data_IF_407711443991
#
_entry.id   IF_407711443991
#
_cell.length_a   1.000
_cell.length_b   1.000
_cell.length_c   1.000
_cell.angle_alpha   90.00
_cell.angle_beta   90.00
_cell.angle_gamma   90.00
#
_symmetry.space_group_name_H-M   'P 1'
#
loop_
_entity.id
_entity.type
_entity.pdbx_description
1 polymer ?
#
# COMPACT_ATOMS: atom_id res chain seq x y z
N UNK A 1 -9.43 -5.85 -23.52
CA UNK A 1 -8.11 -5.97 -24.20
C UNK A 1 -7.55 -6.50 -23.17
N UNK A 2 -7.05 -7.14 -23.86
CA UNK A 2 -5.05 -8.18 -23.46
C UNK A 2 -4.40 -6.99 -23.29
N UNK A 3 -3.92 -6.87 -22.10
CA UNK A 3 -2.48 -5.84 -22.19
C UNK A 3 -1.56 -6.84 -22.88
N UNK A 4 -0.74 -6.73 -23.50
CA UNK A 4 0.28 -7.72 -24.45
C UNK A 4 1.32 -7.89 -23.69
N UNK A 5 0.95 -8.68 -22.38
CA UNK A 5 1.79 -9.34 -21.66
C UNK A 5 2.57 -10.18 -22.24
N UNK A 6 4.05 -10.11 -23.67
CA UNK A 6 5.10 -10.75 -23.95
C UNK A 6 5.86 -11.26 -22.85
N UNK A 7 6.17 -12.19 -21.74
CA UNK A 7 6.78 -12.77 -21.14
C UNK A 7 8.23 -12.16 -20.36
N UNK A 8 7.64 -10.68 -19.88
CA UNK A 8 9.01 -9.96 -19.82
C UNK A 8 8.33 -8.53 -19.23
N UNK A 9 8.18 -8.36 -17.61
CA UNK A 9 8.33 -7.59 -16.82
C UNK A 9 8.38 -6.41 -17.62
N UNK A 10 7.08 -5.52 -17.22
CA UNK A 10 6.89 -4.08 -17.47
C UNK A 10 7.52 -3.32 -16.80
N UNK A 11 8.74 -3.66 -15.93
CA UNK A 11 9.28 -2.50 -14.79
C UNK A 11 10.42 -1.91 -15.62
N UNK A 12 10.26 -0.31 -16.22
CA UNK A 12 11.28 -0.28 -17.04
C UNK A 12 12.75 0.00 -15.86
N UNK A 13 12.46 0.06 -14.50
CA UNK A 13 13.67 0.35 -13.39
C UNK A 13 13.24 -0.44 -12.14
N UNK A 14 13.96 -0.61 -11.61
CA UNK A 14 13.41 -1.30 -10.04
C UNK A 14 12.69 -0.48 -9.16
N UNK A 15 12.11 -1.50 -8.77
CA UNK A 15 10.94 -0.69 -7.86
C UNK A 15 12.01 0.24 -6.50
N UNK A 16 11.37 1.20 -6.07
CA UNK A 16 12.17 2.30 -5.16
C UNK A 16 11.39 2.19 -4.16
N UNK A 17 11.70 2.38 -2.99
CA UNK A 17 11.20 2.86 -1.59
C UNK A 17 9.90 4.29 -2.19
N UNK A 18 8.94 4.13 -1.79
CA UNK A 18 8.01 4.59 -1.47
C UNK A 18 7.15 4.30 -2.88
N UNK A 19 7.33 3.53 -3.80
CA UNK A 19 6.27 3.37 -5.13
C UNK A 19 4.84 2.85 -4.70
N UNK A 20 4.24 3.03 -5.72
CA UNK A 20 2.74 1.92 -5.19
C UNK A 20 2.82 1.19 -6.48
N UNK A 21 3.07 0.09 -5.89
CA UNK A 21 3.30 -1.17 -6.90
C UNK A 21 1.54 -1.61 -7.02
N UNK A 22 1.67 -2.46 -8.36
CA UNK A 22 0.66 -3.85 -8.67
C UNK A 22 1.60 -5.28 -8.90
N UNK A 23 1.15 -6.31 -8.19
CA UNK A 23 1.57 -7.23 -7.60
C UNK A 23 0.61 -8.56 -7.50
N UNK A 24 0.93 -9.26 -7.68
CA UNK A 24 0.10 -10.73 -7.12
C UNK A 24 0.63 -11.83 -6.36
N UNK A 25 0.26 -11.69 -4.69
CA UNK A 25 0.92 -12.46 -3.62
C UNK A 25 1.03 -13.60 -3.45
N UNK A 26 2.03 -14.00 -3.42
CA UNK A 26 2.14 -15.62 -3.15
C UNK A 26 0.33 -16.50 -2.76
N UNK A 27 0.09 -17.33 -3.04
CA UNK A 27 -0.64 -17.99 -2.54
C UNK A 27 -2.85 -17.24 -3.15
N UNK A 28 -2.68 -15.99 -3.85
CA UNK A 28 -3.48 -15.07 -4.25
C UNK A 28 -4.00 -15.27 -5.90
N UNK A 29 -4.52 -14.87 -6.33
CA UNK A 29 -5.50 -15.12 -7.83
C UNK A 29 -5.13 -13.71 -8.43
N UNK A 30 -5.81 -12.42 -7.51
CA UNK A 30 -6.40 -11.30 -7.97
C UNK A 30 -4.88 -10.25 -7.41
N UNK A 31 -5.22 -9.52 -7.99
CA UNK A 31 -3.71 -8.14 -7.91
C UNK A 31 -4.08 -7.08 -6.59
N UNK A 32 -3.07 -6.82 -6.24
CA UNK A 32 -2.97 -6.06 -5.05
C UNK A 32 -2.29 -4.71 -5.28
N UNK A 33 -2.48 -3.58 -4.95
CA UNK A 33 -1.88 -2.48 -4.90
C UNK A 33 -1.83 -2.08 -3.36
N UNK A 34 -0.65 -1.98 -3.17
CA UNK A 34 0.18 -1.51 -2.12
C UNK A 34 1.48 -0.54 -2.20
N UNK A 35 1.89 0.65 -0.96
CA UNK A 35 3.13 1.13 -1.05
C UNK A 35 4.13 0.26 -0.86
N UNK A 36 5.48 0.42 -1.85
CA UNK A 36 6.82 -0.67 -1.26
C UNK A 36 7.12 0.37 -0.11
N UNK A 37 7.25 -0.33 1.26
CA UNK A 37 8.40 0.40 2.28
C UNK A 37 9.35 -0.30 2.63
N UNK A 38 9.45 -1.54 2.83
CA UNK A 38 10.66 -2.13 2.54
C UNK A 38 11.43 -2.93 1.59
N UNK A 39 12.74 -2.26 1.32
CA UNK A 39 13.74 -3.28 0.26
C UNK A 39 14.19 -4.22 0.88
N UNK A 40 14.79 -5.16 0.43
CA UNK A 40 15.89 -6.58 1.15
C UNK A 40 16.70 -5.80 1.49
N UNK A 41 16.71 -6.33 2.90
CA UNK A 41 17.90 -6.02 3.92
C UNK A 41 17.14 -5.18 4.55
N UNK A 42 16.14 -4.74 4.72
CA UNK A 42 15.78 -3.58 5.57
C UNK A 42 14.98 -3.99 6.83
N UNK A 43 15.29 -3.64 8.01
CA UNK A 43 14.31 -3.90 9.44
C UNK A 43 13.04 -2.80 9.12
N UNK A 44 12.06 -3.57 9.44
CA UNK A 44 10.54 -2.55 9.65
C UNK A 44 9.98 -2.89 10.41
N UNK A 45 9.69 -1.97 11.49
CA UNK A 45 8.66 -2.27 12.69
C UNK A 45 8.11 -0.85 12.98
N UNK A 46 6.45 -1.51 13.60
CA UNK A 46 5.79 -0.26 14.22
C UNK A 46 6.27 -0.45 15.70
N UNK A 47 6.09 0.77 16.07
CA UNK A 47 5.93 1.29 17.38
C UNK A 47 4.77 2.49 18.25
N UNK A 48 3.98 1.55 18.51
CA UNK A 48 2.84 3.20 18.85
C UNK A 48 2.48 3.66 17.83
N UNK A 49 2.31 2.98 16.82
CA UNK A 49 1.76 3.71 15.15
C UNK A 49 2.54 4.28 14.51
N UNK A 50 4.11 4.25 15.19
CA UNK A 50 5.24 5.02 14.15
C UNK A 50 6.09 4.07 13.37
N UNK A 51 6.25 4.42 11.98
CA UNK A 51 6.96 3.58 11.17
C UNK A 51 8.49 3.49 11.70
N UNK A 52 9.18 2.66 11.63
CA UNK A 52 10.70 2.56 11.98
C UNK A 52 10.94 1.81 10.98
N UNK A 53 12.07 2.40 10.02
CA UNK A 53 12.77 1.97 9.33
C UNK A 53 14.79 1.88 9.40
N UNK A 54 14.75 1.17 9.53
CA UNK A 54 16.50 0.48 10.10
C UNK A 54 16.73 1.01 11.50
N UNK A 55 15.70 0.70 12.42
CA UNK A 55 15.55 0.82 13.90
C UNK A 55 15.57 3.15 13.79
N UNK A 56 15.34 3.84 12.73
CA UNK A 56 15.16 4.80 12.99
C UNK A 56 14.16 5.64 12.72
N UNK A 57 12.89 5.96 13.57
CA UNK A 57 11.58 6.86 13.35
C UNK A 57 11.79 7.42 11.67
N UNK A 58 10.21 7.29 11.21
CA UNK A 58 9.99 8.08 10.04
C UNK A 58 9.13 9.01 10.44
N UNK A 59 9.23 10.11 9.88
CA UNK A 59 8.32 12.03 10.20
C UNK A 59 6.90 11.15 10.03
N UNK A 60 5.98 11.66 11.34
CA UNK A 60 4.92 11.86 10.71
C UNK A 60 3.69 12.77 11.55
N UNK A 61 3.09 13.78 10.70
CA UNK A 61 1.97 14.85 11.25
C UNK A 61 0.69 14.25 11.04
N UNK A 62 0.00 14.34 11.96
CA UNK A 62 -1.66 14.48 11.77
C UNK A 62 -1.86 15.56 10.93
N UNK A 63 -2.37 15.89 9.69
CA UNK A 63 -3.23 16.51 8.74
C UNK A 63 -4.47 17.40 8.88
N UNK A 64 -5.88 16.06 9.48
CA UNK A 64 -6.67 16.06 9.58
C UNK A 64 -7.42 15.06 10.12
N UNK A 65 -8.37 15.17 11.16
CA UNK A 65 -9.20 13.80 11.90
C UNK A 65 -10.34 13.98 11.16
N UNK A 66 -11.40 12.77 11.08
CA UNK A 66 -11.99 12.56 10.70
C UNK A 66 -13.12 11.59 11.41
N UNK A 67 -13.68 10.77 10.60
CA UNK A 67 -14.32 9.17 10.78
C UNK A 67 -14.58 8.25 9.52
N UNK A 68 -14.34 7.18 9.94
CA UNK A 68 -14.30 6.45 8.97
C UNK A 68 -15.07 5.03 9.14
N UNK A 69 -15.44 4.30 8.01
CA UNK A 69 -16.03 3.08 8.91
C UNK A 69 -14.89 1.70 8.96
N UNK A 70 -15.06 1.21 10.18
CA UNK A 70 -14.23 0.03 10.89
C UNK A 70 -13.86 -1.23 9.55
N UNK A 71 -14.67 -1.34 8.52
CA UNK A 71 -15.09 -2.47 8.14
C UNK A 71 -16.06 -3.48 8.55
N UNK A 72 -16.82 -3.26 9.68
CA UNK A 72 -17.59 -4.14 10.60
C UNK A 72 -19.22 -3.56 10.33
N UNK A 73 -18.56 -1.80 9.94
CA UNK A 73 -19.85 -1.31 9.81
C UNK A 73 -20.02 0.28 11.17
N UNK A 74 -18.92 -0.25 12.09
CA UNK A 74 -18.88 1.24 13.23
C UNK A 74 -18.22 1.95 12.02
N UNK A 75 -18.37 3.48 12.74
CA UNK A 75 -17.81 4.47 12.35
C UNK A 75 -16.70 4.63 13.43
N UNK A 76 -16.25 4.82 13.30
CA UNK A 76 -14.65 5.19 14.35
C UNK A 76 -13.72 6.47 13.63
N UNK A 77 -13.50 7.24 14.78
CA UNK A 77 -12.65 8.02 14.65
C UNK A 77 -11.29 7.61 13.32
N UNK A 78 -10.64 8.75 12.45
CA UNK A 78 -9.73 8.37 11.81
C UNK A 78 -8.69 9.53 11.92
N UNK A 79 -7.33 9.63 11.69
CA UNK A 79 -6.66 10.49 11.04
C UNK A 79 -6.20 10.18 10.08
N UNK A 80 -6.06 11.50 8.92
CA UNK A 80 -5.18 11.74 8.08
C UNK A 80 -3.85 12.01 8.51
N UNK A 81 -2.99 11.29 7.87
CA UNK A 81 -1.57 11.49 8.59
C UNK A 81 -0.41 11.82 7.21
N UNK A 82 0.05 13.22 7.27
CA UNK A 82 1.33 12.97 6.21
C UNK A 82 2.64 12.33 6.78
N UNK A 83 3.15 11.15 6.45
CA UNK A 83 3.85 10.87 6.72
C UNK A 83 5.33 10.63 5.59
N UNK A 84 6.24 10.62 6.27
CA UNK A 84 7.83 11.12 5.51
C UNK A 84 9.00 10.78 5.84
N UNK A 85 9.38 9.99 4.81
CA UNK A 85 10.26 8.55 4.90
C UNK A 85 11.98 8.95 4.48
N UNK A 86 12.79 8.71 5.46
CA UNK A 86 13.85 9.61 5.07
C UNK A 86 14.82 8.45 3.90
N UNK A 87 15.24 9.57 3.14
CA UNK A 87 15.82 9.78 2.24
C UNK A 87 14.45 9.75 0.95
N UNK A 88 13.47 10.02 0.98
CA UNK A 88 12.68 10.16 0.14
C UNK A 88 12.23 11.56 -0.12
N UNK A 89 12.09 12.39 -0.76
CA UNK A 89 11.70 13.84 -1.26
C UNK A 89 10.21 14.16 -1.15
N UNK A 90 9.17 12.90 -0.79
CA UNK A 90 7.80 12.84 -1.46
C UNK A 90 7.58 12.56 0.17
N UNK A 91 6.42 13.04 0.67
CA UNK A 91 5.58 12.77 1.92
C UNK A 91 4.43 12.15 1.21
N UNK A 92 3.48 11.21 1.61
CA UNK A 92 2.41 10.37 1.75
C UNK A 92 1.59 10.51 2.96
N UNK A 93 0.36 10.72 2.05
CA UNK A 93 -0.96 10.56 3.05
C UNK A 93 -1.02 9.43 3.43
N UNK A 94 -1.56 9.17 4.74
CA UNK A 94 -1.49 7.66 4.81
C UNK A 94 -3.35 8.36 5.83
N UNK A 95 -4.14 6.86 5.78
CA UNK A 95 -5.37 6.77 6.89
C UNK A 95 -5.22 5.81 7.83
N UNK A 96 -5.62 6.13 9.40
CA UNK A 96 -5.33 5.26 10.68
C UNK A 96 -5.94 5.82 11.15
N UNK A 97 -6.62 4.93 12.14
CA UNK A 97 -8.04 4.59 13.17
C UNK A 97 -7.32 5.04 14.76
N UNK A 98 -8.05 5.87 15.26
CA UNK A 98 -7.58 6.45 16.76
C UNK A 98 -7.78 4.89 17.78
N UNK A 99 -8.44 3.75 17.12
CA UNK A 99 -8.39 2.61 17.85
C UNK A 99 -7.55 2.19 17.91
N UNK A 100 -6.63 1.76 18.61
CA UNK A 100 -4.92 0.85 18.68
C UNK A 100 -5.54 -0.54 17.86
N UNK A 101 -5.12 0.16 16.92
CA UNK A 101 -4.81 -1.77 15.82
C UNK A 101 -3.71 -2.39 15.90
N UNK A 102 -3.55 -4.26 15.63
CA UNK A 102 -2.71 -4.69 15.88
C UNK A 102 -1.47 -4.69 15.08
N UNK A 103 -1.81 -3.62 14.05
CA UNK A 103 -0.91 -2.99 13.24
C UNK A 103 0.16 -1.94 13.69
N UNK A 104 -0.25 -1.47 14.94
CA UNK A 104 0.24 0.06 15.67
C UNK A 104 1.66 -0.34 16.24
N UNK A 105 1.56 -1.87 16.36
CA UNK A 105 2.78 -2.58 17.49
C UNK A 105 3.52 -4.04 16.89
N UNK A 106 4.58 -3.81 16.46
CA UNK A 106 4.60 -5.48 15.63
C UNK A 106 6.22 -5.77 15.96
N UNK A 107 6.56 -6.57 15.54
CA UNK A 107 8.04 -7.60 16.15
C UNK A 107 8.61 -6.57 14.52
N UNK A 108 9.83 -6.92 14.79
CA UNK A 108 10.99 -6.37 13.65
C UNK A 108 10.65 -7.17 12.58
N UNK A 109 10.50 -7.24 11.31
CA UNK A 109 10.16 -7.18 10.21
C UNK A 109 11.52 -7.12 9.34
N UNK A 110 12.61 -8.53 9.46
CA UNK A 110 13.71 -8.59 8.46
C UNK A 110 13.52 -8.89 6.76
N UNK A 111 13.61 -7.42 6.08
CA UNK A 111 12.87 -8.26 4.83
C UNK A 111 13.94 -8.76 3.78
N UNK A 112 13.49 -10.38 3.81
CA UNK A 112 14.17 -11.12 3.02
C UNK A 112 15.25 -10.38 1.95
N UNK A 113 16.25 -11.31 1.33
CA UNK A 113 16.90 -11.14 0.15
C UNK A 113 15.79 -11.19 -1.36
N UNK A 114 15.69 -10.43 -2.32
CA UNK A 114 14.76 -10.74 -3.30
C UNK A 114 13.02 -11.10 -2.99
N UNK A 115 12.96 -10.20 -1.66
CA UNK A 115 11.62 -9.57 -1.29
C UNK A 115 11.69 -8.28 -1.03
N UNK A 116 10.07 -7.64 -0.86
CA UNK A 116 9.63 -6.46 -0.27
C UNK A 116 8.71 -6.61 1.03
N UNK A 117 8.74 -5.42 1.51
CA UNK A 117 7.53 -5.39 2.26
C UNK A 117 6.74 -3.90 1.97
N UNK A 118 5.26 -4.48 1.85
CA UNK A 118 4.48 -3.36 1.49
C UNK A 118 3.46 -2.92 2.28
N UNK A 119 3.00 -1.57 2.72
CA UNK A 119 2.22 -1.31 3.56
C UNK A 119 0.55 -0.71 2.75
N UNK A 120 -0.23 -0.75 3.06
CA UNK A 120 -1.62 -0.37 2.55
C UNK A 120 -1.61 1.72 2.97
N UNK A 121 -1.72 2.49 2.25
CA UNK A 121 -1.91 3.63 2.72
C UNK A 121 -3.14 3.80 3.70
N UNK A 122 -4.41 2.88 3.72
CA UNK A 122 -5.36 3.10 4.45
C UNK A 122 -4.82 2.14 5.84
N UNK A 123 -4.12 2.30 6.50
CA UNK A 123 -3.57 1.34 7.42
C UNK A 123 -4.11 0.05 8.36
N UNK A 124 -5.22 0.52 9.03
CA UNK A 124 -5.52 0.28 9.76
C UNK A 124 -6.64 -1.14 9.02
N UNK A 125 -7.37 -1.14 7.59
CA UNK A 125 -7.91 -1.38 6.71
C UNK A 125 -7.19 -2.22 5.76
N UNK A 126 -6.05 -2.53 6.43
CA UNK A 126 -5.10 -2.92 5.04
C UNK A 126 -4.92 -4.42 5.52
N UNK A 127 -4.92 -5.44 5.02
CA UNK A 127 -3.98 -6.62 5.14
C UNK A 127 -2.79 -6.98 4.18
N UNK A 128 -2.07 -6.01 4.44
CA UNK A 128 -0.50 -5.96 3.77
C UNK A 128 0.15 -6.87 4.90
N UNK A 129 1.65 -6.25 4.36
CA UNK A 129 2.92 -7.37 4.97
C UNK A 129 2.79 -7.49 6.55
N UNK A 130 2.34 -6.75 6.99
CA UNK A 130 2.09 -6.89 8.59
C UNK A 130 1.29 -7.67 9.38
N UNK A 131 0.75 -8.16 8.14
CA UNK A 131 -0.34 -9.49 8.62
C UNK A 131 0.41 -10.82 8.11
N UNK A 132 -0.18 -12.05 8.97
CA UNK A 132 0.33 -13.31 8.19
C UNK A 132 -0.94 -13.79 7.21
N UNK A 133 0.01 -14.85 6.35
CA UNK A 133 -1.07 -15.16 4.72
C UNK A 133 -2.61 -16.00 5.45
N UNK A 134 -2.19 -16.70 6.78
CA UNK A 134 -3.75 -17.50 7.63
C UNK A 134 -5.33 -16.65 8.11
N UNK A 135 -4.46 -15.38 8.01
CA UNK A 135 -5.49 -14.19 8.13
C UNK A 135 -5.72 -13.29 7.12
N UNK A 136 -5.83 -13.37 6.16
CA UNK A 136 -5.09 -13.10 4.56
C UNK A 136 -4.34 -11.58 4.41
N UNK A 137 -3.29 -11.70 5.41
CA UNK A 137 -2.04 -10.77 4.63
C UNK A 137 -1.47 -11.17 3.62
N UNK A 138 -0.45 -10.48 3.07
CA UNK A 138 0.19 -10.79 1.99
C UNK A 138 1.55 -10.98 2.19
N UNK A 139 2.26 -11.32 3.75
CA UNK A 139 3.67 -11.56 3.89
C UNK A 139 4.37 -10.68 3.28
N UNK A 140 6.04 -10.89 2.65
CA UNK A 140 6.59 -10.32 2.07
C UNK A 140 6.14 -11.12 0.70
N UNK A 141 6.56 -10.29 -0.22
CA UNK A 141 6.57 -10.33 -1.46
C UNK A 141 8.08 -10.54 -2.20
N UNK A 142 8.23 -11.52 -3.24
CA UNK A 142 9.30 -11.89 -3.83
C UNK A 142 8.97 -10.78 -4.90
N UNK A 143 10.24 -10.66 -5.61
CA UNK A 143 10.50 -9.52 -6.29
C UNK A 143 9.60 -9.89 -7.81
N UNK A 144 9.84 -11.35 -8.22
CA UNK A 144 9.25 -12.27 -9.25
C UNK A 144 7.83 -11.99 -9.62
N UNK A 145 7.09 -11.41 -8.21
CA UNK A 145 5.73 -11.46 -8.20
C UNK A 145 4.95 -10.25 -8.39
N UNK A 146 6.08 -8.93 -9.17
CA UNK A 146 5.76 -7.56 -8.96
C UNK A 146 5.27 -7.41 -10.52
N UNK A 147 4.42 -7.04 -11.18
CA UNK A 147 3.65 -6.64 -11.95
C UNK A 147 3.84 -5.14 -12.79
N UNK A 148 3.70 -4.12 -12.28
CA UNK A 148 4.23 -3.05 -12.56
C UNK A 148 3.87 -1.83 -11.75
N UNK A 149 4.81 -1.02 -11.72
CA UNK A 149 4.59 0.31 -10.81
C UNK A 149 3.17 0.85 -11.21
N UNK A 150 2.25 1.64 -10.55
CA UNK A 150 1.00 2.56 -10.42
C UNK A 150 2.19 4.01 -10.71
N UNK A 151 2.34 4.56 -12.08
CA UNK A 151 2.29 5.87 -12.06
C UNK A 151 1.46 6.48 -12.70
N UNK A 152 0.24 6.30 -12.76
CA UNK A 152 -0.69 6.81 -12.42
C UNK A 152 -2.23 6.60 -11.83
N UNK A 153 -2.86 7.75 -10.89
CA UNK A 153 -3.54 7.60 -10.74
C UNK A 153 -4.79 7.11 -11.86
N UNK A 154 -4.94 6.01 -11.73
CA UNK A 154 -5.99 5.24 -13.53
C UNK A 154 -7.20 5.71 -12.77
N UNK A 155 -7.38 5.00 -11.55
CA UNK A 155 -9.08 5.35 -11.07
C UNK A 155 -9.14 5.49 -9.81
N UNK A 156 -10.34 6.09 -9.39
CA UNK A 156 -11.09 6.03 -8.41
C UNK A 156 -11.95 5.57 -8.62
N UNK A 157 -12.35 4.12 -8.17
CA UNK A 157 -13.70 3.26 -8.30
C UNK A 157 -14.60 3.41 -7.25
N UNK A 158 -16.12 2.98 -7.35
CA UNK A 158 -17.11 2.36 -6.97
C UNK A 158 -16.93 1.00 -6.89
N UNK A 159 -17.59 0.13 -6.13
CA UNK A 159 -17.36 -1.22 -6.16
C UNK A 159 -18.03 -2.26 -7.21
N UNK A 160 -18.32 -1.39 -8.41
CA UNK A 160 -18.95 -1.98 -9.72
C UNK A 160 -17.86 -1.68 -10.55
N UNK A 161 -16.89 -0.95 -10.87
CA UNK A 161 -15.40 -1.31 -10.84
C UNK A 161 -15.25 -2.27 -11.31
N UNK A 162 -15.08 -2.97 -12.62
CA UNK A 162 -13.81 -4.19 -12.95
C UNK A 162 -13.19 -3.60 -13.88
N UNK A 163 -11.66 -3.67 -13.49
CA UNK A 163 -10.70 -3.74 -14.60
C UNK A 163 -10.51 -4.49 -15.68
N UNK A 164 -11.55 -5.47 -15.76
CA UNK A 164 -11.89 -6.40 -17.14
C UNK A 164 -13.07 -6.14 -17.99
N UNK A 165 -14.20 -5.51 -17.18
CA UNK A 165 -15.49 -5.09 -17.57
C UNK A 165 -15.19 -3.66 -18.52
N UNK A 166 -15.42 -3.39 -19.92
CA UNK A 166 -15.14 -1.95 -20.43
C UNK A 166 -16.48 -1.30 -19.86
N UNK A 167 -17.42 -1.71 -20.11
CA UNK A 167 -18.91 -1.02 -19.37
C UNK A 167 -18.85 -0.36 -18.27
N UNK A 168 -18.31 -0.92 -17.61
CA UNK A 168 -18.30 -0.04 -16.31
C UNK A 168 -17.08 0.81 -15.77
N UNK A 169 -16.57 1.37 -16.93
CA UNK A 169 -15.75 2.36 -17.00
C UNK A 169 -16.52 3.84 -17.20
N UNK A 170 -17.89 3.54 -17.22
CA UNK A 170 -18.85 4.68 -17.53
C UNK A 170 -19.61 5.10 -15.36
N UNK A 171 -18.59 4.43 -14.43
CA UNK A 171 -18.69 4.87 -13.15
C UNK A 171 -17.43 5.31 -12.17
N UNK A 172 -15.80 5.51 -13.05
CA UNK A 172 -15.22 6.25 -13.08
C UNK A 172 -15.64 7.87 -12.58
N UNK A 173 -14.91 8.24 -10.69
CA UNK A 173 -15.41 9.29 -10.84
C UNK A 173 -14.42 10.54 -11.54
N UNK A 174 -15.51 11.55 -12.20
CA UNK A 174 -14.59 12.36 -12.88
C UNK A 174 -13.59 13.04 -12.25
N UNK A 175 -13.68 13.51 -11.16
CA UNK A 175 -13.46 14.62 -10.49
C UNK A 175 -12.04 14.49 -9.99
N UNK A 176 -10.91 13.80 -10.26
CA UNK A 176 -9.59 13.55 -10.11
C UNK A 176 -8.64 13.06 -10.81
N UNK A 177 -9.47 13.34 -12.19
CA UNK A 177 -8.19 13.12 -13.69
C UNK A 177 -7.35 14.39 -13.53
N UNK A 178 -5.78 14.09 -14.24
CA UNK A 178 -4.77 14.44 -14.00
C UNK A 178 -3.99 15.32 -12.66
N UNK A 179 -4.16 14.71 -11.76
CA UNK A 179 -3.72 15.35 -10.51
C UNK A 179 -2.40 14.22 -10.37
N UNK A 180 -0.94 14.79 -11.22
CA UNK A 180 0.27 14.03 -10.66
C UNK A 180 0.63 13.89 -9.39
N UNK A 181 0.60 12.53 -8.90
CA UNK A 181 1.30 12.41 -7.51
C UNK A 181 2.50 13.23 -7.37
N UNK A 182 2.57 14.35 -6.87
CA UNK A 182 3.98 14.92 -6.55
C UNK A 182 3.77 14.77 -5.56
#
# INVERSE_FOLDING_TARGET
FTLPIHNGRILAHEPKRGDIIVFVPEGHKDYFVKRLIGLPGDRVQFRNGILYLNDKPQTSFVISEGRTNDGSGNMVKTKHIREHIDGQDRAYTVQDTQTGAQGDDTDVYLVPENQYFFLGDNRDNSLDSRYVHSIGGIGYVPKGHIVAKANFILFSVDDRFKLFKPWTWGYMRKGRFLRGIT
#
